data_IF_645597367360
#
_entry.id   IF_645597367360
#
_cell.length_a   1.000
_cell.length_b   1.000
_cell.length_c   1.000
_cell.angle_alpha   90.00
_cell.angle_beta   90.00
_cell.angle_gamma   90.00
#
_symmetry.space_group_name_H-M   'P 1'
#
loop_
_entity.id
_entity.type
_entity.pdbx_description
1 polymer ?
#
# COMPACT_ATOMS: atom_id res chain seq x y z
N UNK A 1 -15.66 -5.45 46.60
CA UNK A 1 -17.24 -5.70 45.69
C UNK A 1 -16.36 -5.19 44.64
N UNK A 2 -15.88 -6.08 43.58
CA UNK A 2 -15.11 -6.27 42.52
C UNK A 2 -15.56 -5.83 41.15
N UNK A 3 -15.22 -4.46 40.74
CA UNK A 3 -15.95 -4.42 39.35
C UNK A 3 -14.98 -5.34 37.91
N UNK A 4 -15.91 -5.84 36.90
CA UNK A 4 -15.13 -6.71 36.10
C UNK A 4 -14.38 -5.89 35.01
N UNK A 5 -13.30 -6.58 35.30
CA UNK A 5 -12.26 -5.74 33.76
C UNK A 5 -13.06 -6.16 32.94
N UNK A 6 -13.29 -4.51 32.11
CA UNK A 6 -13.53 -4.48 30.67
C UNK A 6 -12.47 -5.34 29.69
N UNK A 7 -12.34 -6.29 29.41
CA UNK A 7 -11.45 -7.11 28.54
C UNK A 7 -12.18 -6.38 27.10
N UNK A 8 -11.05 -5.34 27.10
CA UNK A 8 -11.41 -4.53 25.38
C UNK A 8 -10.43 -5.18 24.45
N UNK A 9 -11.10 -5.99 23.43
CA UNK A 9 -10.40 -6.78 22.82
C UNK A 9 -9.92 -5.65 21.97
N UNK A 10 -9.05 -5.81 21.52
CA UNK A 10 -8.40 -5.06 20.38
C UNK A 10 -9.74 -5.44 18.93
N UNK A 11 -10.06 -4.11 18.45
CA UNK A 11 -10.91 -4.47 17.45
C UNK A 11 -10.29 -4.30 16.71
N UNK A 12 -10.35 -5.89 15.98
CA UNK A 12 -9.67 -6.83 14.96
C UNK A 12 -10.25 -5.79 13.42
N UNK A 13 -9.58 -3.84 13.36
CA UNK A 13 -10.63 -3.47 12.49
C UNK A 13 -9.81 -3.94 10.83
N UNK A 14 -10.89 -4.59 10.34
CA UNK A 14 -10.14 -4.87 9.01
C UNK A 14 -9.54 -4.48 8.23
N UNK A 15 -8.48 -4.52 7.89
CA UNK A 15 -7.43 -3.81 7.02
C UNK A 15 -7.57 -3.07 5.86
N UNK A 16 -7.99 -2.27 5.96
CA UNK A 16 -8.70 -1.19 4.92
C UNK A 16 -7.83 -0.89 3.98
N UNK A 17 -7.96 -1.31 2.59
CA UNK A 17 -6.85 -0.49 1.69
C UNK A 17 -6.71 0.42 1.59
N UNK A 18 -5.43 0.54 1.58
CA UNK A 18 -4.69 2.38 1.65
C UNK A 18 -4.74 2.78 -0.10
N UNK A 19 -5.66 3.62 -0.40
CA UNK A 19 -5.51 4.20 -1.25
C UNK A 19 -4.59 5.20 -1.74
N UNK A 20 -3.64 5.33 -3.07
CA UNK A 20 -2.70 6.56 -2.99
C UNK A 20 -3.21 7.65 -4.31
N UNK A 21 -3.96 8.00 -4.78
CA UNK A 21 -4.20 9.13 -5.81
C UNK A 21 -3.44 9.54 -6.89
N UNK A 22 -3.35 9.49 -8.07
CA UNK A 22 -1.64 10.11 -8.58
C UNK A 22 -1.42 11.59 -8.02
N UNK A 23 -0.57 11.49 -7.61
CA UNK A 23 0.14 12.68 -7.44
C UNK A 23 0.40 14.42 -8.42
N UNK A 24 -0.06 15.01 -8.70
CA UNK A 24 -0.04 16.29 -9.54
C UNK A 24 0.91 17.10 -8.14
N UNK A 25 0.59 17.56 -7.54
CA UNK A 25 0.99 18.22 -6.32
C UNK A 25 1.72 17.37 -5.37
N UNK A 26 3.04 17.83 -5.07
CA UNK A 26 3.29 17.15 -4.02
C UNK A 26 4.38 15.77 -3.89
N UNK A 27 5.47 15.68 -3.72
CA UNK A 27 6.52 14.31 -2.95
C UNK A 27 5.55 13.80 -2.33
N UNK A 28 4.43 12.78 -2.86
CA UNK A 28 3.81 11.68 -1.32
C UNK A 28 5.03 10.92 -0.90
N UNK A 29 5.57 10.94 0.56
CA UNK A 29 6.64 9.65 0.94
C UNK A 29 6.20 8.84 0.52
N UNK A 30 7.15 7.87 0.08
CA UNK A 30 7.20 6.40 0.16
C UNK A 30 6.62 5.56 1.78
N UNK A 31 5.71 4.79 1.86
CA UNK A 31 5.22 4.29 2.44
C UNK A 31 6.43 3.30 3.18
N UNK A 32 6.50 3.09 4.63
CA UNK A 32 7.47 2.58 5.08
C UNK A 32 7.52 1.13 5.29
N UNK A 33 5.75 0.43 4.73
CA UNK A 33 5.77 -0.37 4.79
C UNK A 33 5.66 -0.98 3.70
N UNK A 34 5.71 -0.50 2.92
CA UNK A 34 6.04 -0.82 1.23
C UNK A 34 4.91 -1.74 0.58
N UNK A 35 3.69 -2.16 0.76
CA UNK A 35 2.76 -2.30 0.63
C UNK A 35 2.78 -2.89 -0.89
N UNK A 36 2.25 -4.54 -0.71
CA UNK A 36 1.70 -4.70 -2.50
C UNK A 36 0.53 -3.13 -2.84
N UNK A 37 0.90 -3.21 -4.35
CA UNK A 37 -0.04 -2.08 -4.59
C UNK A 37 -0.55 -2.06 -6.00
N UNK A 38 -1.97 -2.41 -6.29
CA UNK A 38 -2.51 -2.16 -8.12
C UNK A 38 -3.01 -1.20 -8.91
N UNK A 39 -2.09 -1.09 -9.83
CA UNK A 39 -2.95 0.30 -10.32
C UNK A 39 -3.80 0.62 -11.21
N UNK A 40 -4.54 1.41 -12.15
CA UNK A 40 -5.03 1.81 -12.99
C UNK A 40 -5.30 1.07 -13.96
N UNK A 41 -4.58 0.67 -14.15
CA UNK A 41 -4.48 -0.32 -15.50
C UNK A 41 -4.68 -2.17 -15.01
N UNK A 42 -4.54 -2.05 -13.59
CA UNK A 42 -5.12 -3.34 -12.97
C UNK A 42 -3.68 -4.16 -12.99
N UNK A 43 -2.31 -3.75 -12.80
CA UNK A 43 -0.81 -4.80 -12.71
C UNK A 43 -0.92 -4.88 -11.52
N UNK A 44 -0.44 -5.61 -10.50
CA UNK A 44 -0.17 -5.33 -9.34
C UNK A 44 1.29 -5.82 -9.01
N UNK A 45 1.72 -4.81 -8.85
CA UNK A 45 3.09 -4.36 -7.89
C UNK A 45 3.65 -5.08 -6.98
N UNK A 46 4.63 -5.79 -6.74
CA UNK A 46 5.01 -5.94 -5.16
C UNK A 46 6.55 -5.26 -4.92
N UNK A 47 6.26 -5.33 -4.07
CA UNK A 47 7.81 -4.58 -3.31
C UNK A 47 9.07 -5.57 -3.38
N UNK A 48 10.44 -5.04 -4.06
CA UNK A 48 11.26 -5.68 -3.83
C UNK A 48 12.38 -5.30 -2.40
N UNK A 49 13.09 -5.74 -2.48
CA UNK A 49 14.72 -5.55 -1.43
C UNK A 49 14.86 -4.22 -1.64
N UNK A 50 15.47 -4.14 -3.40
CA UNK A 50 16.16 -3.59 -4.57
C UNK A 50 15.39 -1.88 -4.19
N UNK A 51 13.98 -1.55 -3.45
CA UNK A 51 13.36 -0.73 -3.61
C UNK A 51 12.58 -0.30 -5.26
N UNK A 52 12.61 -1.09 -5.73
CA UNK A 52 12.17 -1.54 -6.67
C UNK A 52 10.70 -2.27 -6.67
N UNK A 53 9.85 -1.83 -7.26
CA UNK A 53 8.64 -2.53 -7.59
C UNK A 53 8.37 -3.32 -8.74
N UNK A 54 8.02 -4.72 -8.68
CA UNK A 54 7.87 -5.75 -9.81
C UNK A 54 6.60 -5.84 -9.74
N UNK A 55 5.93 -6.48 -11.05
CA UNK A 55 5.12 -7.06 -11.40
C UNK A 55 5.06 -8.65 -11.37
N UNK A 56 4.21 -9.86 -11.39
CA UNK A 56 3.75 -10.61 -10.92
C UNK A 56 5.07 -11.50 -12.12
N UNK A 57 4.61 -11.19 -13.31
CA UNK A 57 5.20 -11.63 -14.55
C UNK A 57 6.57 -11.27 -14.87
N UNK A 58 7.26 -10.43 -13.78
CA UNK A 58 8.58 -9.95 -14.04
C UNK A 58 9.32 -8.89 -15.15
N UNK A 59 8.36 -8.42 -15.96
CA UNK A 59 8.17 -7.88 -17.31
C UNK A 59 8.17 -6.32 -16.88
N UNK A 60 7.95 -5.91 -15.52
CA UNK A 60 7.57 -4.40 -15.55
C UNK A 60 7.92 -4.09 -13.93
N UNK A 61 9.08 -2.79 -13.86
CA UNK A 61 10.11 -2.28 -13.03
C UNK A 61 9.59 -0.86 -13.09
N UNK A 62 9.32 -0.65 -11.30
CA UNK A 62 9.09 0.80 -11.46
C UNK A 62 9.51 1.24 -9.63
N UNK A 63 10.08 2.34 -9.42
CA UNK A 63 9.89 2.79 -8.47
C UNK A 63 8.53 3.41 -7.57
N UNK A 64 8.46 3.36 -6.19
CA UNK A 64 7.05 4.02 -5.73
C UNK A 64 6.45 5.41 -6.44
N UNK A 65 7.67 6.28 -6.57
CA UNK A 65 7.86 7.81 -7.17
C UNK A 65 7.39 7.86 -8.95
N UNK A 66 8.01 6.58 -8.96
CA UNK A 66 7.18 6.36 -10.50
C UNK A 66 6.08 6.02 -10.57
N UNK A 67 5.49 5.11 -9.82
CA UNK A 67 4.02 4.32 -9.80
C UNK A 67 3.25 5.58 -9.40
N UNK A 68 3.41 6.44 -8.60
CA UNK A 68 2.52 7.63 -7.98
C UNK A 68 2.63 8.43 -8.55
N UNK A 69 3.42 9.20 -9.56
CA UNK A 69 3.40 9.96 -10.67
C UNK A 69 2.46 9.46 -11.54
N UNK A 70 2.12 8.25 -12.38
CA UNK A 70 1.77 7.96 -13.53
C UNK A 70 0.41 7.00 -13.16
N UNK A 71 0.06 6.68 -11.95
CA UNK A 71 -1.55 5.99 -11.82
C UNK A 71 -1.89 6.24 -10.40
N UNK A 72 -3.03 6.03 -9.92
CA UNK A 72 -3.80 5.87 -8.71
C UNK A 72 -3.21 4.29 -8.40
N UNK A 73 -2.91 4.24 -7.44
CA UNK A 73 -2.44 3.14 -6.38
C UNK A 73 -3.18 2.59 -5.17
N UNK A 74 -3.57 1.21 -5.28
CA UNK A 74 -4.45 0.69 -4.10
C UNK A 74 -3.89 -0.39 -3.44
N UNK A 75 -3.68 -0.41 -2.17
CA UNK A 75 -3.20 -1.53 -1.65
C UNK A 75 -3.91 -2.62 -1.81
N UNK A 76 -3.23 -3.68 -1.93
CA UNK A 76 -3.32 -5.45 -2.49
C UNK A 76 -3.45 -6.05 -0.92
N UNK A 77 -4.60 -6.56 -0.10
CA UNK A 77 -4.30 -7.37 0.45
C UNK A 77 -3.84 -8.73 0.65
#
# INVERSE_FOLDING_TARGET
MNEPTRCTRPVDMPNRPRVWLVGRIGTTPDPIDLPAVRDTWLRTWFPGADGIYHTADGRHHATWAELHARCDLVEVA
#
